data_IF_398180155626
#
_entry.id   IF_398180155626
#
_cell.length_a   1.000
_cell.length_b   1.000
_cell.length_c   1.000
_cell.angle_alpha   90.00
_cell.angle_beta   90.00
_cell.angle_gamma   90.00
#
_symmetry.space_group_name_H-M   'P 1'
#
loop_
_entity.id
_entity.type
_entity.pdbx_description
1 polymer ?
#
# COMPACT_ATOMS: atom_id res chain seq x y z
N UNK A 1 1.78 -1.01 -0.84
CA UNK A 1 0.78 -0.52 0.22
C UNK A 1 0.01 -1.97 0.83
N UNK A 2 -0.26 -3.11 -0.06
CA UNK A 2 -0.52 -4.38 0.73
C UNK A 2 0.36 -4.59 1.57
N UNK A 3 1.61 -5.23 1.36
CA UNK A 3 2.77 -5.68 2.24
C UNK A 3 3.03 -4.53 3.22
N UNK A 4 2.49 -3.29 3.21
CA UNK A 4 3.17 -2.54 4.34
C UNK A 4 2.18 -2.44 5.06
N UNK A 5 0.27 -2.58 4.83
CA UNK A 5 -0.42 -3.13 5.79
C UNK A 5 -0.69 -4.39 6.12
N UNK A 6 -0.06 -5.22 5.88
CA UNK A 6 0.42 -6.41 6.47
C UNK A 6 0.97 -6.44 7.82
N UNK A 7 2.49 -5.62 7.40
CA UNK A 7 3.66 -5.71 8.08
C UNK A 7 3.13 -4.60 9.17
N UNK A 8 1.94 -3.80 8.96
CA UNK A 8 1.78 -2.89 9.90
C UNK A 8 1.16 -3.32 10.90
N UNK A 9 0.22 -4.91 10.43
CA UNK A 9 -0.59 -5.90 11.38
C UNK A 9 -2.26 -5.25 11.31
N UNK A 10 -2.61 -4.29 10.14
CA UNK A 10 -3.83 -3.33 10.28
C UNK A 10 -4.73 -4.11 10.40
N UNK A 11 -5.15 -5.30 9.95
CA UNK A 11 -6.38 -6.41 10.40
C UNK A 11 -5.95 -7.24 11.08
N UNK A 12 -7.24 -7.75 11.35
CA UNK A 12 -7.06 -8.71 12.86
C UNK A 12 -6.00 -8.59 13.77
N UNK A 13 -5.54 -7.32 14.13
CA UNK A 13 -4.30 -6.98 14.88
C UNK A 13 -3.11 -7.86 14.65
N UNK A 14 -2.80 -8.16 13.23
CA UNK A 14 -1.95 -8.98 12.66
C UNK A 14 -1.84 -10.46 12.20
N UNK A 15 -2.87 -10.74 12.43
CA UNK A 15 -3.66 -12.54 12.20
C UNK A 15 -4.27 -12.53 11.25
N UNK A 16 -4.00 -11.52 10.04
CA UNK A 16 -4.64 -11.81 8.76
C UNK A 16 -3.80 -12.11 7.65
N UNK A 17 -3.61 -13.28 7.17
CA UNK A 17 -2.52 -13.90 6.07
C UNK A 17 -2.51 -12.72 4.62
N UNK A 18 -1.60 -12.03 4.34
CA UNK A 18 -1.54 -11.20 3.08
C UNK A 18 -2.42 -11.74 1.71
N UNK A 19 -2.62 -13.09 1.66
CA UNK A 19 -3.34 -13.60 0.35
C UNK A 19 -4.76 -12.75 0.31
N UNK A 20 -5.44 -12.71 2.09
CA UNK A 20 -6.57 -12.13 1.85
C UNK A 20 -6.50 -11.03 1.88
N UNK A 21 -5.74 -9.97 2.41
CA UNK A 21 -5.74 -8.93 2.23
C UNK A 21 -5.78 -8.23 0.35
N UNK A 22 -4.79 -9.03 0.20
CA UNK A 22 -4.54 -9.08 -1.86
C UNK A 22 -6.05 -9.19 -2.60
N UNK A 23 -6.46 -10.45 -1.79
CA UNK A 23 -7.94 -10.85 -2.59
C UNK A 23 -9.11 -9.44 -2.29
N UNK A 24 -9.04 -9.18 -0.94
CA UNK A 24 -9.86 -8.38 -0.67
C UNK A 24 -9.81 -6.78 -1.15
N UNK A 25 -8.78 -6.66 -1.58
CA UNK A 25 -7.97 -5.59 -2.51
C UNK A 25 -8.58 -5.38 -4.12
N UNK A 26 -8.61 -6.71 -4.54
CA UNK A 26 -8.76 -6.96 -5.50
C UNK A 26 -10.31 -6.94 -5.76
N UNK A 27 -10.88 -7.72 -5.01
CA UNK A 27 -12.51 -7.14 -4.84
C UNK A 27 -13.08 -6.09 -4.38
N UNK A 28 -12.26 -5.18 -4.29
CA UNK A 28 -13.26 -3.91 -3.37
C UNK A 28 -12.56 -2.94 -4.60
N UNK A 29 -11.78 -2.83 -5.75
CA UNK A 29 -10.88 -2.14 -6.03
C UNK A 29 -11.57 -2.89 -7.74
N UNK A 30 -11.96 -3.61 -8.16
CA UNK A 30 -12.16 -4.49 -9.26
C UNK A 30 -10.71 -4.85 -10.55
N UNK A 31 -10.07 -4.69 -9.41
CA UNK A 31 -8.65 -5.08 -10.14
C UNK A 31 -8.17 -6.41 -10.42
N UNK A 32 -7.10 -6.56 -11.00
CA UNK A 32 -6.49 -7.90 -10.67
C UNK A 32 -4.97 -7.62 -10.39
N UNK A 33 -4.56 -8.00 -9.07
CA UNK A 33 -3.23 -8.05 -8.59
C UNK A 33 -2.01 -8.88 -9.09
N UNK A 34 -2.44 -10.18 -9.71
CA UNK A 34 -1.20 -11.02 -10.64
C UNK A 34 -0.27 -11.01 -9.39
N UNK A 35 0.84 -12.10 -9.88
CA UNK A 35 2.01 -12.09 -8.83
C UNK A 35 2.25 -10.53 -7.75
N UNK A 36 1.76 -10.64 -6.70
CA UNK A 36 2.02 -9.56 -5.70
C UNK A 36 2.82 -9.96 -5.02
N UNK A 37 3.51 -10.85 -4.51
CA UNK A 37 4.76 -11.32 -4.45
C UNK A 37 5.77 -10.90 -5.16
N UNK A 38 5.93 -10.97 -5.75
CA UNK A 38 7.25 -10.67 -7.25
C UNK A 38 7.22 -9.18 -7.19
N UNK A 39 6.08 -8.33 -7.28
CA UNK A 39 5.67 -7.04 -7.08
C UNK A 39 6.68 -6.57 -5.75
N UNK A 40 6.51 -7.24 -4.48
CA UNK A 40 7.01 -6.85 -3.55
C UNK A 40 8.90 -7.12 -3.66
N UNK A 41 9.15 -8.35 -4.30
CA UNK A 41 10.47 -8.66 -4.37
C UNK A 41 11.39 -7.84 -4.82
N UNK A 42 10.73 -6.98 -6.12
CA UNK A 42 11.19 -5.98 -6.97
C UNK A 42 11.15 -4.68 -6.50
N UNK A 43 10.09 -4.30 -5.48
CA UNK A 43 10.32 -3.36 -4.71
C UNK A 43 11.56 -3.21 -3.49
N UNK A 44 11.51 -4.44 -2.90
CA UNK A 44 12.82 -4.61 -2.13
C UNK A 44 14.16 -4.54 -2.68
N UNK A 45 14.11 -5.19 -4.16
CA UNK A 45 15.43 -4.93 -4.51
C UNK A 45 16.15 -3.34 -5.24
N UNK A 46 15.39 -2.68 -5.00
CA UNK A 46 15.75 -1.14 -5.34
C UNK A 46 16.62 -0.80 -4.48
N UNK A 47 17.81 0.07 -5.15
CA UNK A 47 18.69 0.68 -4.15
C UNK A 47 18.14 2.24 -3.56
N UNK A 48 17.28 2.82 -4.23
CA UNK A 48 16.89 3.97 -4.48
C UNK A 48 15.30 3.99 -4.27
N UNK A 49 14.81 4.61 -3.40
CA UNK A 49 13.17 4.82 -2.95
C UNK A 49 12.38 3.65 -3.39
N UNK A 50 12.24 2.46 -2.10
CA UNK A 50 11.86 1.40 -2.04
C UNK A 50 10.39 1.54 -1.65
N UNK A 51 9.95 2.75 -1.53
CA UNK A 51 8.36 3.16 -0.89
C UNK A 51 7.65 4.44 -2.04
N UNK A 52 8.17 4.59 -2.94
CA UNK A 52 7.94 5.53 -4.00
C UNK A 52 6.79 5.86 -3.78
N UNK A 53 5.54 4.34 -4.21
CA UNK A 53 4.04 4.94 -3.97
C UNK A 53 3.64 5.75 -3.13
N UNK A 54 3.92 4.87 -1.68
CA UNK A 54 3.55 5.25 -0.56
C UNK A 54 3.98 6.94 0.19
N UNK A 55 5.51 6.83 -0.61
CA UNK A 55 5.56 8.58 0.00
C UNK A 55 4.46 9.41 -0.91
N UNK A 56 4.54 8.91 -2.44
CA UNK A 56 3.57 10.05 -3.41
C UNK A 56 1.74 10.14 -2.62
N UNK A 57 1.55 8.72 -1.26
CA UNK A 57 0.20 8.97 -1.28
C UNK A 57 0.49 9.95 0.01
N UNK A 58 1.31 9.99 0.77
CA UNK A 58 1.59 10.73 1.86
C UNK A 58 1.43 12.05 1.32
N UNK A 59 2.26 12.31 0.29
CA UNK A 59 2.76 13.84 -0.33
C UNK A 59 1.27 14.29 -0.85
N UNK A 60 0.62 13.73 -1.40
CA UNK A 60 -0.79 13.83 -1.95
C UNK A 60 -2.05 14.27 -0.82
N UNK A 61 -2.08 13.12 -0.16
CA UNK A 61 -3.07 13.54 1.30
C UNK A 61 -2.53 15.09 2.04
N UNK A 62 -1.14 15.36 2.49
CA UNK A 62 -0.65 16.57 2.94
C UNK A 62 -0.98 17.39 1.97
N UNK A 63 -0.36 17.55 0.87
CA UNK A 63 -1.01 18.47 -0.23
C UNK A 63 -2.86 19.05 -0.29
N UNK A 64 -3.63 18.05 -0.13
CA UNK A 64 -4.72 18.13 -0.18
C UNK A 64 -5.50 18.95 1.28
N UNK A 65 -4.71 18.41 2.28
CA UNK A 65 -5.11 18.97 3.99
C UNK A 65 -4.82 20.52 3.78
N UNK A 66 -3.46 21.22 3.19
CA UNK A 66 -2.95 22.18 2.81
C UNK A 66 -3.61 23.11 2.24
N UNK A 67 -4.05 22.36 1.00
CA UNK A 67 -5.52 23.09 0.04
C UNK A 67 -6.38 23.78 0.70
N UNK A 68 -6.99 22.36 2.23
CA UNK A 68 -8.19 23.02 2.81
C UNK A 68 -8.18 23.73 3.79
N UNK A 69 -6.98 24.40 4.36
CA UNK A 69 -6.37 25.09 5.56
C UNK A 69 -6.63 26.35 5.19
N UNK A 70 -6.25 26.52 3.43
CA UNK A 70 -5.77 27.74 2.78
C UNK A 70 -7.20 28.48 2.60
N UNK A 71 -8.42 27.78 2.74
CA UNK A 71 -9.71 27.96 2.53
C UNK A 71 -10.59 28.55 3.92
#
# INVERSE_FOLDING_TARGET
>A
MIYALYAQGVFNNGNTDIKLIAKTFESTFNIDLGDFYHTFMELKSRKINRTKFLDSLCDALIKKMDEEDEI
#
